data_IF_262624630460
#
_entry.id   IF_262624630460
#
_cell.length_a   1.000
_cell.length_b   1.000
_cell.length_c   1.000
_cell.angle_alpha   90.00
_cell.angle_beta   90.00
_cell.angle_gamma   90.00
#
_symmetry.space_group_name_H-M   'P 1'
#
loop_
_entity.id
_entity.type
_entity.pdbx_description
1 polymer ?
#
# COMPACT_ATOMS: atom_id res chain seq x y z
N UNK A 1 -16.00 3.07 39.27
CA UNK A 1 -15.31 1.80 38.93
C UNK A 1 -16.13 0.93 37.61
N UNK A 2 -16.59 1.76 36.23
CA UNK A 2 -16.73 0.77 35.45
C UNK A 2 -16.68 -0.38 34.89
N UNK A 3 -16.83 -1.67 35.37
CA UNK A 3 -16.26 -3.02 34.72
C UNK A 3 -16.29 -2.67 32.99
N UNK A 4 -15.14 -3.16 32.11
CA UNK A 4 -15.27 -2.70 30.86
C UNK A 4 -16.46 -4.01 30.29
N UNK A 5 -17.26 -3.12 29.92
CA UNK A 5 -18.34 -4.17 28.48
C UNK A 5 -17.46 -4.43 27.57
N UNK A 6 -18.14 -5.67 26.91
CA UNK A 6 -17.47 -6.10 25.80
C UNK A 6 -18.83 -6.46 24.73
N UNK A 7 -18.13 -6.75 23.77
CA UNK A 7 -18.84 -6.79 22.34
C UNK A 7 -18.63 -8.20 21.84
N UNK A 8 -19.15 -9.30 22.44
CA UNK A 8 -18.77 -10.46 22.31
C UNK A 8 -19.18 -11.00 20.89
N UNK A 9 -20.58 -10.65 20.22
CA UNK A 9 -20.68 -10.87 18.40
C UNK A 9 -21.77 -10.12 18.01
N UNK A 10 -22.13 -10.07 17.19
CA UNK A 10 -23.16 -9.46 16.15
C UNK A 10 -23.88 -10.40 15.08
N UNK A 11 -25.31 -10.68 15.59
CA UNK A 11 -26.11 -11.92 14.77
C UNK A 11 -26.99 -11.28 14.38
N UNK A 12 -27.28 -11.91 12.98
CA UNK A 12 -28.66 -11.43 12.17
C UNK A 12 -29.77 -12.89 12.85
N UNK A 13 -30.80 -12.15 12.26
CA UNK A 13 -32.07 -13.62 12.74
C UNK A 13 -33.23 -13.35 11.44
N UNK A 14 -34.01 -13.93 10.84
CA UNK A 14 -34.98 -13.30 9.77
C UNK A 14 -36.06 -12.54 10.49
N UNK A 15 -36.26 -11.85 9.72
CA UNK A 15 -37.24 -10.36 10.33
C UNK A 15 -38.56 -11.12 10.61
N UNK A 16 -39.44 -12.37 10.16
CA UNK A 16 -40.43 -13.12 10.90
C UNK A 16 -40.01 -14.25 12.08
N UNK A 17 -38.90 -13.59 12.84
CA UNK A 17 -38.21 -15.21 13.95
C UNK A 17 -37.51 -14.19 14.90
N UNK A 18 -37.93 -12.40 14.42
CA UNK A 18 -36.95 -11.28 15.65
C UNK A 18 -37.73 -12.24 17.29
N UNK A 19 -35.66 -11.50 17.82
CA UNK A 19 -36.08 -12.07 19.00
C UNK A 19 -36.04 -10.18 20.10
N UNK A 20 -36.54 -10.57 20.97
CA UNK A 20 -36.73 -9.67 22.05
C UNK A 20 -35.58 -8.56 22.84
N UNK A 21 -35.47 -7.05 22.11
CA UNK A 21 -34.18 -6.46 23.19
C UNK A 21 -34.31 -6.18 24.42
N UNK A 22 -33.22 -6.90 25.08
CA UNK A 22 -33.28 -6.98 26.65
C UNK A 22 -32.52 -5.84 27.32
N UNK A 23 -33.03 -4.38 26.24
CA UNK A 23 -32.33 -3.13 27.09
C UNK A 23 -33.93 -2.63 28.00
N UNK A 24 -33.69 -2.11 29.41
CA UNK A 24 -34.59 -1.93 30.16
C UNK A 24 -35.71 -1.07 29.41
N UNK A 25 -37.19 -0.86 29.35
CA UNK A 25 -38.14 -0.47 28.50
C UNK A 25 -37.93 -0.62 27.20
N UNK A 26 -37.01 -1.37 26.37
CA UNK A 26 -37.29 -1.30 24.60
C UNK A 26 -38.27 -2.22 24.25
N UNK A 27 -37.86 -4.01 25.03
CA UNK A 27 -38.51 -5.12 24.32
C UNK A 27 -39.06 -4.93 22.83
N UNK A 28 -38.47 -3.92 22.28
CA UNK A 28 -38.80 -4.50 20.49
C UNK A 28 -37.96 -5.10 20.31
N UNK A 29 -38.99 -5.90 19.56
CA UNK A 29 -38.17 -6.71 18.09
C UNK A 29 -37.11 -6.82 16.95
N UNK A 30 -36.26 -7.30 17.60
CA UNK A 30 -34.87 -6.75 16.88
C UNK A 30 -34.51 -8.02 15.67
N UNK A 31 -34.40 -7.89 14.95
CA UNK A 31 -34.00 -8.88 13.56
C UNK A 31 -32.51 -8.66 12.64
N UNK A 32 -32.16 -7.58 13.11
CA UNK A 32 -30.75 -7.53 12.19
C UNK A 32 -29.69 -6.52 12.83
N UNK A 33 -28.68 -7.09 12.98
CA UNK A 33 -27.32 -6.58 13.26
C UNK A 33 -27.58 -6.35 15.13
N UNK A 34 -27.91 -7.68 15.60
CA UNK A 34 -28.15 -7.47 16.82
C UNK A 34 -26.90 -8.00 17.79
N UNK A 35 -26.94 -7.00 18.87
CA UNK A 35 -25.00 -7.22 19.73
C UNK A 35 -25.55 -7.50 21.01
N UNK A 36 -24.44 -8.80 21.13
CA UNK A 36 -24.70 -9.44 22.22
C UNK A 36 -23.08 -9.16 22.91
N UNK A 37 -23.70 -8.58 24.12
CA UNK A 37 -22.75 -7.81 25.01
C UNK A 37 -22.44 -8.62 26.30
N UNK A 38 -21.05 -8.83 26.95
CA UNK A 38 -21.11 -8.80 27.96
C UNK A 38 -20.62 -7.95 28.86
N UNK A 39 -21.35 -7.67 30.06
CA UNK A 39 -21.60 -6.59 30.89
C UNK A 39 -21.29 -7.05 32.46
N UNK A 40 -20.64 -6.86 33.41
CA UNK A 40 -20.74 -7.09 34.54
C UNK A 40 -20.57 -8.92 35.12
N UNK A 41 -20.51 -9.83 33.95
CA UNK A 41 -20.10 -11.32 33.74
C UNK A 41 -21.66 -11.38 33.30
N UNK A 42 -22.76 -10.09 33.35
CA UNK A 42 -24.02 -11.07 32.36
C UNK A 42 -23.87 -10.57 30.71
N UNK A 43 -24.20 -11.55 30.36
CA UNK A 43 -24.56 -11.31 29.00
C UNK A 43 -26.02 -10.74 28.48
N UNK A 44 -25.70 -9.71 27.45
CA UNK A 44 -27.29 -8.84 27.20
C UNK A 44 -27.19 -8.75 25.48
N UNK A 45 -28.36 -9.25 25.23
CA UNK A 45 -29.21 -9.16 23.77
C UNK A 45 -29.73 -7.73 23.59
N UNK A 46 -28.71 -7.05 22.27
CA UNK A 46 -29.07 -5.46 22.48
C UNK A 46 -29.20 -5.31 20.92
N UNK A 47 -30.79 -3.91 20.38
CA UNK A 47 -30.52 -3.90 19.44
C UNK A 47 -29.68 -3.19 18.67
N UNK A 48 -28.97 -2.74 17.45
CA UNK A 48 -27.95 -1.84 17.27
C UNK A 48 -28.71 -0.53 17.67
N UNK A 49 -29.60 0.14 17.93
CA UNK A 49 -30.16 1.71 18.38
C UNK A 49 -29.88 1.52 19.75
N UNK A 50 -30.51 0.50 20.39
CA UNK A 50 -30.34 0.31 22.26
C UNK A 50 -28.64 0.31 22.45
N UNK A 51 -28.05 -0.55 21.70
CA UNK A 51 -26.42 -0.46 21.73
C UNK A 51 -25.86 0.98 21.78
N UNK A 52 -26.21 1.63 20.60
CA UNK A 52 -25.40 3.27 20.43
C UNK A 52 -25.58 4.12 21.46
N UNK A 53 -26.94 4.08 21.76
CA UNK A 53 -27.80 5.02 23.02
C UNK A 53 -27.28 4.18 24.34
N UNK A 54 -26.96 3.03 24.70
CA UNK A 54 -26.33 2.73 25.89
C UNK A 54 -24.87 3.10 26.02
N UNK A 55 -24.06 2.50 25.02
CA UNK A 55 -22.71 2.85 25.10
C UNK A 55 -22.29 4.20 24.06
N UNK A 56 -22.75 5.38 23.65
CA UNK A 56 -22.44 6.31 22.91
C UNK A 56 -22.06 6.32 21.27
N UNK A 57 -22.12 5.10 21.05
CA UNK A 57 -22.27 4.67 19.45
C UNK A 57 -22.27 3.23 18.96
N UNK A 58 -22.50 3.30 17.67
CA UNK A 58 -22.37 1.93 17.58
C UNK A 58 -21.11 0.91 17.01
N UNK A 59 -20.30 1.37 17.40
CA UNK A 59 -18.72 0.85 17.30
C UNK A 59 -17.65 1.54 18.75
N UNK A 60 -18.93 1.49 19.90
CA UNK A 60 -17.65 2.19 21.11
C UNK A 60 -17.53 0.94 21.71
N UNK A 61 -17.59 -0.60 21.95
CA UNK A 61 -17.16 -1.45 22.40
C UNK A 61 -16.23 -1.89 21.41
N UNK A 62 -15.72 -1.48 20.43
CA UNK A 62 -14.51 -2.24 19.25
C UNK A 62 -15.42 -3.23 18.49
N UNK A 63 -14.46 -4.41 17.93
CA UNK A 63 -15.36 -5.20 17.06
C UNK A 63 -15.17 -6.45 17.87
N UNK A 64 -16.43 -7.16 17.01
CA UNK A 64 -16.87 -8.21 17.97
C UNK A 64 -15.88 -9.57 18.58
N UNK A 65 -15.68 -9.98 19.76
CA UNK A 65 -14.70 -11.02 20.11
C UNK A 65 -14.79 -12.36 19.14
N UNK A 66 -15.60 -12.98 19.07
CA UNK A 66 -16.38 -14.34 18.39
C UNK A 66 -16.77 -14.12 16.63
N UNK A 67 -17.22 -13.45 16.61
CA UNK A 67 -17.94 -12.87 15.20
C UNK A 67 -17.18 -12.60 14.07
N UNK A 68 -17.09 -13.07 12.71
CA UNK A 68 -16.35 -12.89 11.98
C UNK A 68 -17.01 -12.12 10.93
N UNK A 69 -18.43 -11.75 11.39
CA UNK A 69 -19.54 -10.98 10.69
C UNK A 69 -19.08 -9.54 10.98
N UNK A 70 -19.17 -8.56 9.59
CA UNK A 70 -19.31 -6.87 9.03
C UNK A 70 -20.46 -6.83 9.94
N UNK A 71 -20.56 -5.09 9.70
CA UNK A 71 -22.11 -4.52 10.90
C UNK A 71 -23.22 -5.32 10.24
N UNK A 72 -23.62 -6.11 9.46
CA UNK A 72 -24.80 -6.87 9.30
C UNK A 72 -24.85 -7.95 10.43
N UNK A 73 -24.10 -8.56 10.77
CA UNK A 73 -24.28 -9.68 11.74
C UNK A 73 -24.11 -11.04 10.96
N UNK A 74 -23.84 -12.13 11.91
CA UNK A 74 -23.69 -13.74 11.51
C UNK A 74 -25.06 -14.08 11.33
N UNK A 75 -25.72 -13.86 9.96
CA UNK A 75 -26.96 -14.79 10.04
C UNK A 75 -27.26 -16.23 11.20
N UNK A 76 -27.90 -16.28 12.14
CA UNK A 76 -28.40 -17.29 12.75
C UNK A 76 -29.08 -18.69 12.27
N UNK A 77 -29.03 -19.68 12.40
CA UNK A 77 -30.06 -21.00 12.25
C UNK A 77 -31.39 -20.90 13.22
N UNK A 78 -32.42 -21.22 12.61
CA UNK A 78 -33.10 -21.54 14.20
C UNK A 78 -32.90 -22.04 15.14
N UNK A 79 -31.88 -22.86 14.95
CA UNK A 79 -31.54 -23.59 16.72
C UNK A 79 -30.46 -23.20 17.06
N UNK A 80 -29.64 -21.87 16.79
CA UNK A 80 -28.88 -20.91 16.97
C UNK A 80 -30.07 -20.01 17.95
N UNK A 81 -30.68 -19.46 17.29
CA UNK A 81 -32.18 -18.22 17.64
C UNK A 81 -32.50 -19.06 18.79
N UNK A 82 -33.05 -20.05 19.00
CA UNK A 82 -33.72 -20.51 20.07
C UNK A 82 -32.33 -20.61 21.36
N UNK A 83 -31.03 -21.11 21.03
CA UNK A 83 -30.51 -20.59 21.71
C UNK A 83 -29.85 -19.44 22.37
N UNK A 84 -29.79 -18.18 21.31
CA UNK A 84 -29.69 -17.17 21.52
C UNK A 84 -31.13 -16.21 22.98
N UNK A 85 -31.83 -17.08 22.66
CA UNK A 85 -33.45 -16.61 23.37
C UNK A 85 -33.10 -17.60 24.39
N UNK A 86 -32.93 -18.74 24.97
CA UNK A 86 -33.18 -19.64 25.92
C UNK A 86 -32.05 -19.74 26.78
N UNK A 87 -30.85 -19.95 26.11
CA UNK A 87 -29.70 -20.09 27.02
C UNK A 87 -28.40 -19.24 25.94
N UNK A 88 -28.52 -17.92 26.17
CA UNK A 88 -27.33 -16.57 25.29
C UNK A 88 -25.91 -17.38 25.72
N UNK A 89 -25.57 -17.87 26.97
CA UNK A 89 -24.09 -18.01 27.79
C UNK A 89 -23.52 -19.28 26.52
N UNK A 90 -24.89 -20.35 26.29
CA UNK A 90 -24.29 -21.47 25.49
C UNK A 90 -24.02 -21.33 24.14
N UNK A 91 -24.91 -20.62 23.43
CA UNK A 91 -24.62 -20.04 22.21
C UNK A 91 -22.83 -19.20 21.84
N UNK A 92 -22.77 -18.03 23.18
CA UNK A 92 -21.35 -17.19 23.11
C UNK A 92 -20.22 -18.41 23.95
N UNK A 93 -20.68 -19.48 24.33
CA UNK A 93 -20.01 -20.79 24.72
C UNK A 93 -19.48 -21.49 23.12
N UNK A 94 -20.33 -21.32 22.40
CA UNK A 94 -19.68 -22.58 21.30
C UNK A 94 -19.06 -21.48 20.24
N UNK A 95 -19.68 -19.90 20.11
CA UNK A 95 -18.97 -19.20 19.20
C UNK A 95 -17.06 -18.72 19.84
N UNK A 96 -17.46 -19.04 21.09
CA UNK A 96 -15.86 -18.62 21.54
C UNK A 96 -15.08 -19.91 21.34
N UNK A 97 -15.83 -21.64 21.61
CA UNK A 97 -14.98 -22.42 20.82
C UNK A 97 -14.64 -22.64 19.39
N UNK A 98 -15.47 -22.13 18.49
CA UNK A 98 -15.24 -22.19 17.42
C UNK A 98 -14.77 -20.66 16.77
N UNK A 99 -14.42 -19.94 17.20
CA UNK A 99 -13.10 -18.64 17.21
C UNK A 99 -11.98 -19.38 17.29
N UNK A 100 -11.81 -19.66 19.52
CA UNK A 100 -10.22 -20.23 19.60
C UNK A 100 -9.78 -21.72 18.64
N UNK A 101 -10.79 -22.36 17.92
CA UNK A 101 -10.56 -23.53 17.25
C UNK A 101 -9.85 -23.16 15.86
N UNK A 102 -10.56 -22.05 15.41
CA UNK A 102 -9.93 -21.45 14.12
C UNK A 102 -9.01 -20.67 14.56
N UNK A 103 -8.90 -19.96 15.22
CA UNK A 103 -7.51 -19.12 15.97
C UNK A 103 -6.22 -20.11 16.41
N UNK A 104 -6.81 -21.68 16.78
CA UNK A 104 -5.77 -22.32 16.89
C UNK A 104 -5.02 -23.24 15.51
N UNK A 105 -5.92 -23.22 14.76
CA UNK A 105 -5.59 -23.92 13.42
C UNK A 105 -4.86 -23.20 12.57
N UNK A 106 -5.13 -21.72 12.56
CA UNK A 106 -4.66 -20.63 11.72
C UNK A 106 -3.04 -20.43 12.78
N UNK A 107 -2.61 -20.74 13.72
CA UNK A 107 -1.57 -20.54 14.83
C UNK A 107 -0.65 -21.84 14.23
N UNK A 108 -1.49 -23.40 14.00
CA UNK A 108 -0.61 -24.21 14.55
C UNK A 108 -0.17 -24.38 12.34
N UNK A 109 -1.21 -24.27 12.13
CA UNK A 109 -0.90 -23.48 10.51
C UNK A 109 0.63 -22.31 9.94
N UNK A 110 0.28 -21.62 10.38
CA UNK A 110 1.57 -21.10 10.96
C UNK A 110 2.59 -21.33 11.24
N UNK A 111 3.01 -22.20 12.20
CA UNK A 111 3.81 -22.45 13.06
C UNK A 111 4.41 -23.77 12.22
N UNK A 112 3.64 -24.70 11.43
CA UNK A 112 4.13 -25.85 10.29
C UNK A 112 4.54 -24.97 9.03
N UNK A 113 4.33 -23.80 8.51
CA UNK A 113 5.32 -23.16 7.56
C UNK A 113 5.98 -22.77 8.06
N UNK A 114 6.63 -21.98 9.60
CA UNK A 114 8.03 -21.79 10.01
C UNK A 114 8.66 -22.96 10.20
N UNK A 115 8.47 -23.82 10.51
CA UNK A 115 9.06 -25.46 10.72
C UNK A 115 9.52 -26.00 9.11
N UNK A 116 8.43 -25.74 8.42
CA UNK A 116 9.00 -26.52 7.02
C UNK A 116 9.60 -24.85 5.92
N UNK A 117 9.64 -23.97 7.19
CA UNK A 117 10.82 -23.10 6.19
C UNK A 117 11.88 -23.19 6.15
N UNK A 118 13.07 -23.89 5.10
CA UNK A 118 14.01 -24.23 4.98
C UNK A 118 15.03 -22.97 6.59
N UNK A 119 14.78 -23.83 7.71
CA UNK A 119 15.91 -23.31 8.39
C UNK A 119 17.16 -23.29 7.51
N UNK A 120 17.24 -21.73 6.70
CA UNK A 120 18.40 -21.33 6.17
C UNK A 120 19.47 -21.26 7.52
N UNK A 121 20.05 -22.06 7.61
CA UNK A 121 21.42 -21.91 8.28
C UNK A 121 22.24 -20.69 7.79
N UNK A 122 21.83 -19.64 8.18
CA UNK A 122 22.47 -17.98 8.13
C UNK A 122 24.25 -18.89 8.03
N UNK A 123 24.62 -19.58 7.27
CA UNK A 123 25.69 -19.33 7.34
C UNK A 123 26.07 -18.17 7.51
N UNK A 124 26.94 -17.46 7.98
CA UNK A 124 27.08 -16.13 8.05
C UNK A 124 27.81 -16.07 5.95
N UNK A 125 26.57 -15.46 5.83
CA UNK A 125 26.81 -14.98 4.19
C UNK A 125 27.56 -14.27 4.28
N UNK A 126 28.92 -13.80 3.98
CA UNK A 126 30.04 -12.85 4.02
C UNK A 126 28.72 -11.49 3.48
N UNK A 127 28.73 -10.76 4.51
CA UNK A 127 27.62 -9.83 4.52
C UNK A 127 27.25 -9.08 2.82
N UNK A 128 26.14 -9.56 2.36
CA UNK A 128 25.63 -9.05 0.94
C UNK A 128 26.84 -7.84 0.28
N UNK A 129 27.54 -7.81 -0.25
CA UNK A 129 28.50 -7.54 -0.83
C UNK A 129 27.82 -5.64 -0.61
N UNK A 130 27.93 -4.41 0.28
CA UNK A 130 27.40 -3.47 0.52
C UNK A 130 26.37 -3.01 -0.91
N UNK A 131 24.76 -2.52 -0.80
CA UNK A 131 24.28 -2.63 -2.41
C UNK A 131 25.16 -1.85 -3.42
N UNK A 132 25.27 -1.98 -3.86
CA UNK A 132 26.00 -1.28 -5.18
C UNK A 132 25.74 -0.01 -4.79
N UNK A 133 27.00 1.19 -4.97
CA UNK A 133 26.58 2.25 -4.66
C UNK A 133 25.32 2.80 -5.43
N UNK A 134 24.59 3.85 -4.82
CA UNK A 134 23.44 3.68 -5.76
C UNK A 134 24.06 4.25 -6.97
N UNK A 135 23.50 3.97 -8.29
CA UNK A 135 23.64 3.83 -9.64
C UNK A 135 24.09 5.53 -9.40
N UNK A 136 25.60 5.50 -9.76
CA UNK A 136 25.60 7.39 -10.17
C UNK A 136 25.14 8.12 -11.35
N UNK A 137 24.25 8.29 -10.32
CA UNK A 137 22.99 9.37 -11.14
C UNK A 137 24.23 10.70 -11.43
N UNK A 138 24.78 11.05 -12.78
CA UNK A 138 25.67 12.15 -12.97
C UNK A 138 24.89 13.12 -12.37
N UNK A 139 23.66 13.74 -12.11
CA UNK A 139 23.38 14.73 -11.96
C UNK A 139 22.65 14.72 -10.44
N UNK A 140 22.97 15.58 -9.15
CA UNK A 140 22.59 15.37 -7.89
C UNK A 140 20.91 15.69 -7.80
N UNK A 141 20.82 16.63 -8.82
CA UNK A 141 19.21 17.13 -9.11
C UNK A 141 18.14 16.13 -9.71
N UNK A 142 18.63 14.95 -10.19
CA UNK A 142 18.10 13.89 -10.91
C UNK A 142 17.12 13.19 -9.70
N UNK A 143 16.04 12.67 -10.39
CA UNK A 143 14.94 11.82 -9.35
C UNK A 143 15.88 10.51 -9.55
N UNK A 144 15.78 9.91 -8.12
CA UNK A 144 16.26 8.91 -7.51
C UNK A 144 16.02 7.93 -7.69
N UNK A 145 14.56 7.46 -7.71
CA UNK A 145 13.79 6.02 -7.93
C UNK A 145 13.54 6.14 -9.28
N UNK A 146 13.10 7.24 -10.07
CA UNK A 146 12.47 6.71 -11.63
C UNK A 146 13.51 7.12 -12.42
N UNK A 147 13.88 5.76 -12.77
CA UNK A 147 15.74 5.78 -13.56
C UNK A 147 15.39 5.36 -15.13
N UNK A 148 14.12 5.90 -15.77
CA UNK A 148 13.93 6.20 -17.21
C UNK A 148 14.70 6.98 -17.77
N UNK A 149 15.87 6.91 -18.28
CA UNK A 149 16.96 7.45 -19.07
C UNK A 149 16.85 7.27 -20.68
N UNK A 150 16.73 8.28 -21.64
CA UNK A 150 17.16 8.14 -22.94
C UNK A 150 18.01 8.97 -23.28
N UNK A 151 18.73 7.86 -24.24
CA UNK A 151 20.16 8.33 -25.12
C UNK A 151 19.58 9.02 -26.57
N UNK A 152 19.79 10.03 -26.58
CA UNK A 152 19.46 10.66 -28.18
C UNK A 152 20.73 11.23 -28.67
N UNK A 153 20.87 10.56 -29.75
CA UNK A 153 22.18 10.64 -30.86
C UNK A 153 21.76 11.35 -31.91
N UNK A 154 22.85 12.81 -32.04
CA UNK A 154 23.07 13.42 -32.93
C UNK A 154 23.96 12.79 -33.87
N UNK A 155 24.05 12.98 -35.58
CA UNK A 155 25.01 12.92 -36.75
C UNK A 155 26.00 13.32 -36.43
N UNK A 156 26.50 14.47 -36.03
CA UNK A 156 27.91 15.16 -35.28
C UNK A 156 28.46 14.50 -34.07
N UNK A 157 27.79 13.78 -33.46
CA UNK A 157 28.29 12.92 -32.24
C UNK A 157 27.76 13.46 -30.53
N UNK A 158 26.81 14.81 -30.81
CA UNK A 158 26.19 15.19 -29.57
C UNK A 158 24.91 14.49 -29.50
N UNK A 159 25.46 14.16 -27.80
CA UNK A 159 24.13 13.21 -27.46
C UNK A 159 23.38 14.25 -26.54
N UNK A 160 21.92 13.65 -26.33
CA UNK A 160 21.25 14.33 -25.09
C UNK A 160 20.77 13.08 -24.25
N UNK A 161 20.59 13.36 -22.87
CA UNK A 161 20.08 12.66 -21.93
C UNK A 161 19.40 13.11 -21.66
N UNK A 162 18.06 12.63 -22.07
CA UNK A 162 16.50 13.35 -21.17
C UNK A 162 16.46 12.15 -19.74
N UNK A 163 16.67 12.80 -18.43
CA UNK A 163 16.15 12.44 -17.47
C UNK A 163 15.04 13.59 -16.42
N UNK A 164 14.85 13.08 -15.37
CA UNK A 164 13.56 13.41 -15.19
C UNK A 164 13.82 14.37 -13.43
N UNK A 165 13.53 15.53 -13.71
CA UNK A 165 14.04 16.37 -11.82
C UNK A 165 13.44 15.60 -11.06
N UNK A 166 13.52 15.95 -9.18
CA UNK A 166 13.58 15.56 -8.47
C UNK A 166 11.87 15.94 -8.24
N UNK A 167 11.41 17.44 -8.94
CA UNK A 167 9.84 17.78 -9.15
C UNK A 167 9.71 17.53 -10.14
N UNK A 168 9.80 16.37 -10.94
CA UNK A 168 8.66 15.83 -11.77
C UNK A 168 8.74 16.02 -13.14
N UNK A 169 9.96 17.38 -13.16
CA UNK A 169 9.90 17.90 -14.64
C UNK A 169 10.52 16.91 -15.49
N UNK A 170 10.87 16.81 -16.92
CA UNK A 170 11.10 16.22 -17.78
C UNK A 170 13.00 17.33 -18.45
N UNK A 171 13.70 16.84 -18.29
CA UNK A 171 15.02 17.21 -18.38
C UNK A 171 15.82 16.63 -19.56
N UNK A 172 16.32 17.20 -20.18
CA UNK A 172 17.43 17.34 -21.30
C UNK A 172 18.73 17.50 -21.29
N UNK A 173 19.94 16.73 -20.71
CA UNK A 173 20.96 16.85 -20.24
C UNK A 173 22.31 16.73 -21.76
N UNK A 174 22.93 17.49 -21.71
CA UNK A 174 24.06 17.53 -22.79
C UNK A 174 25.16 16.35 -22.54
N UNK A 175 25.48 15.41 -23.39
CA UNK A 175 26.14 14.30 -22.81
C UNK A 175 27.91 14.49 -23.83
N UNK A 176 29.19 14.16 -23.94
CA UNK A 176 29.25 14.90 -23.12
C UNK A 176 28.61 15.92 -23.06
N UNK A 177 29.20 17.13 -22.01
CA UNK A 177 28.94 18.60 -21.53
C UNK A 177 29.77 19.11 -22.98
N UNK A 178 29.08 20.27 -24.14
CA UNK A 178 29.75 20.46 -25.31
C UNK A 178 29.38 22.06 -25.08
N UNK A 179 30.22 22.92 -25.24
CA UNK A 179 30.18 24.43 -25.85
C UNK A 179 29.11 25.01 -26.70
N UNK A 180 28.32 25.70 -26.31
CA UNK A 180 27.26 26.36 -27.04
C UNK A 180 26.19 25.57 -26.74
N UNK A 181 25.79 24.37 -25.49
CA UNK A 181 24.52 23.69 -25.54
C UNK A 181 23.51 24.64 -25.51
N UNK A 182 24.15 25.87 -24.93
CA UNK A 182 22.52 26.45 -23.73
C UNK A 182 21.89 27.23 -25.10
N UNK A 183 22.12 26.94 -26.46
CA UNK A 183 21.58 27.62 -27.41
C UNK A 183 21.45 26.60 -29.07
N UNK A 184 21.77 25.09 -28.35
CA UNK A 184 21.89 24.03 -29.86
C UNK A 184 21.00 23.50 -29.64
N UNK A 185 19.77 23.85 -29.05
CA UNK A 185 18.36 23.21 -29.26
C UNK A 185 17.30 24.43 -29.47
N UNK A 186 16.60 23.87 -30.12
CA UNK A 186 15.35 24.86 -30.24
C UNK A 186 14.26 25.46 -29.61
N UNK A 187 14.31 26.17 -29.31
CA UNK A 187 12.75 27.09 -27.59
C UNK A 187 12.13 25.91 -28.41
N UNK A 188 11.34 25.24 -29.17
CA UNK A 188 10.11 24.00 -28.56
C UNK A 188 10.45 22.78 -27.67
N UNK A 189 11.83 22.45 -27.72
CA UNK A 189 12.37 21.62 -26.69
C UNK A 189 13.17 22.21 -25.42
N UNK A 190 12.50 23.29 -25.31
CA UNK A 190 12.64 23.65 -23.81
C UNK A 190 13.44 25.02 -23.59
N UNK A 191 13.92 25.44 -22.33
CA UNK A 191 14.79 26.49 -22.13
C UNK A 191 15.85 26.16 -21.46
N UNK A 192 16.94 26.54 -21.58
CA UNK A 192 18.20 26.42 -20.86
C UNK A 192 18.18 26.71 -19.55
N UNK A 193 18.51 26.01 -18.25
CA UNK A 193 18.79 26.20 -17.16
C UNK A 193 20.16 26.15 -16.95
N UNK A 194 20.80 27.34 -16.55
CA UNK A 194 22.55 26.87 -16.51
C UNK A 194 23.00 26.68 -14.86
N UNK A 195 22.00 26.98 -13.91
CA UNK A 195 22.38 26.25 -12.92
C UNK A 195 22.47 24.74 -12.84
N UNK A 196 21.54 24.00 -13.63
CA UNK A 196 21.53 22.86 -13.90
C UNK A 196 22.14 22.16 -14.78
N UNK A 197 22.78 22.98 -15.91
CA UNK A 197 23.42 22.46 -16.85
C UNK A 197 22.55 21.76 -17.86
N UNK A 198 21.59 22.10 -18.02
CA UNK A 198 20.25 21.51 -18.71
C UNK A 198 19.05 21.76 -18.91
N UNK A 199 18.40 21.70 -20.33
CA UNK A 199 17.03 22.11 -20.97
C UNK A 199 15.86 21.49 -19.91
N UNK A 200 15.21 22.81 -19.54
CA UNK A 200 13.72 22.43 -18.89
C UNK A 200 12.40 22.00 -19.82
N UNK A 201 12.10 21.20 -20.23
CA UNK A 201 11.49 20.63 -21.24
C UNK A 201 10.57 20.36 -20.67
N UNK A 202 9.09 21.25 -21.14
CA UNK A 202 7.57 21.26 -20.66
C UNK A 202 7.20 20.03 -21.46
N UNK A 203 7.24 19.18 -22.81
CA UNK A 203 6.67 18.58 -23.45
C UNK A 203 7.53 17.46 -23.78
N UNK A 204 8.24 16.20 -23.39
CA UNK A 204 8.88 15.62 -23.92
C UNK A 204 8.96 14.95 -25.59
N UNK A 205 7.87 14.48 -25.13
CA UNK A 205 7.08 13.96 -27.16
C UNK A 205 7.42 14.95 -27.67
N UNK A 206 7.54 16.30 -27.71
CA UNK A 206 7.40 17.21 -28.93
C UNK A 206 8.89 17.59 -28.88
N UNK A 207 9.38 17.97 -27.69
CA UNK A 207 10.77 17.77 -27.86
C UNK A 207 12.13 16.65 -28.54
N UNK A 208 11.29 15.26 -28.29
CA UNK A 208 11.87 14.43 -29.15
C UNK A 208 11.46 14.41 -30.56
N UNK A 209 10.67 14.87 -31.00
CA UNK A 209 9.66 15.04 -32.26
C UNK A 209 10.72 16.32 -33.01
N UNK A 210 10.60 17.03 -32.72
CA UNK A 210 11.95 18.09 -33.32
C UNK A 210 13.31 17.60 -32.91
N UNK A 211 14.01 17.09 -32.31
CA UNK A 211 14.95 16.65 -32.90
C UNK A 211 15.37 15.01 -33.64
N UNK A 212 14.65 14.67 -33.74
CA UNK A 212 14.26 13.81 -34.78
C UNK A 212 14.20 15.06 -36.32
N UNK A 213 13.44 15.75 -36.34
CA UNK A 213 13.45 16.31 -37.65
C UNK A 213 14.69 17.16 -37.60
N UNK A 214 15.44 17.40 -36.53
CA UNK A 214 17.13 18.23 -36.54
C UNK A 214 18.40 17.08 -36.87
N UNK A 215 17.60 15.11 -37.06
CA UNK A 215 18.77 14.63 -37.82
C UNK A 215 18.89 13.79 -36.33
N UNK A 216 18.65 13.79 -35.75
CA UNK A 216 18.49 12.98 -33.94
C UNK A 216 18.17 11.42 -34.02
N UNK A 217 19.15 10.26 -34.04
CA UNK A 217 18.21 9.44 -33.91
C UNK A 217 16.97 9.58 -32.89
N UNK A 218 16.46 7.81 -32.98
CA UNK A 218 15.54 7.29 -31.59
C UNK A 218 15.97 7.85 -30.86
N UNK A 219 14.68 7.66 -29.68
CA UNK A 219 15.71 7.46 -28.33
C UNK A 219 15.74 6.76 -27.72
N UNK A 220 17.03 5.86 -26.88
CA UNK A 220 17.26 4.00 -26.56
C UNK A 220 17.00 4.66 -24.93
N UNK A 221 15.55 4.39 -24.66
CA UNK A 221 15.18 4.15 -23.07
C UNK A 221 15.56 3.29 -22.64
N UNK A 222 16.27 3.51 -21.29
CA UNK A 222 17.25 2.15 -20.75
C UNK A 222 17.69 2.89 -19.13
N UNK A 223 18.04 2.02 -18.33
CA UNK A 223 18.50 2.50 -17.19
C UNK A 223 19.99 3.15 -17.34
N UNK A 224 20.57 3.67 -16.22
CA UNK A 224 21.52 4.50 -16.23
C UNK A 224 23.07 3.37 -16.57
N UNK A 225 23.14 1.98 -16.17
CA UNK A 225 24.15 0.73 -15.40
C UNK A 225 24.47 1.09 -17.28
N UNK A 226 23.33 0.76 -18.27
CA UNK A 226 22.88 0.30 -19.19
C UNK A 226 23.41 1.65 -20.41
N UNK A 227 22.96 2.94 -20.29
CA UNK A 227 23.41 3.93 -20.53
C UNK A 227 25.26 4.84 -20.65
N UNK A 228 25.55 4.21 -19.50
CA UNK A 228 26.85 4.27 -19.23
C UNK A 228 28.09 3.29 -20.48
N UNK A 229 27.05 1.92 -20.99
CA UNK A 229 28.24 1.20 -21.49
C UNK A 229 27.58 1.85 -23.23
N UNK A 230 26.74 2.20 -23.47
CA UNK A 230 26.73 2.93 -24.93
C UNK A 230 27.02 4.47 -24.88
N UNK A 231 26.73 5.10 -24.09
CA UNK A 231 26.70 6.71 -24.43
C UNK A 231 28.41 6.85 -24.71
N UNK A 232 28.80 8.22 -25.01
CA UNK A 232 30.10 8.72 -25.64
C UNK A 232 30.65 8.74 -23.91
N UNK A 233 31.94 7.80 -23.65
CA UNK A 233 32.85 7.88 -22.30
C UNK A 233 33.17 9.33 -22.13
N UNK A 234 33.21 9.92 -21.46
CA UNK A 234 33.39 11.35 -20.35
C UNK A 234 35.19 11.25 -20.73
N UNK A 235 35.83 12.27 -21.45
CA UNK A 235 37.14 12.52 -20.57
C UNK A 235 37.58 11.89 -19.97
N UNK A 236 37.99 11.10 -18.95
CA UNK A 236 38.94 10.92 -17.69
C UNK A 236 39.88 12.32 -17.22
N UNK A 237 39.31 13.00 -16.40
CA UNK A 237 39.69 14.44 -16.03
C UNK A 237 41.75 13.65 -15.83
N UNK A 238 42.81 14.63 -16.35
CA UNK A 238 44.08 14.10 -16.30
C UNK A 238 43.87 13.98 -14.64
N UNK A 239 45.09 13.02 -14.52
CA UNK A 239 45.32 13.24 -12.84
C UNK A 239 46.09 13.84 -12.30
N UNK A 240 45.79 15.26 -11.84
CA UNK A 240 46.67 15.75 -10.82
C UNK A 240 47.30 14.95 -9.96
#
# INVERSE_FOLDING_TARGET
MSSPARLLAIVAVLPQKRVQCMQPGCGHGVYAAIHVVEENGQILVLGSTCFAKRFGSASALGLPAYSAGGGNGKPLTEDERQLLMNNTAELMARFKAEHDATMAAAEARLRELRERAPSFNIVRRPAPPPPPPPPEHPWPWQHRQNSSVALLRGSDGQCWVRVMHQNGKQMLSPWPMFRGWETALPAICGAPDLALKAYVVPNIVTAIQALRQLGYAAPEVTRWPEILKIAPRLPRPAAR
#
